data_IF_166084443473
#
_entry.id   IF_166084443473
#
_cell.length_a   1.000
_cell.length_b   1.000
_cell.length_c   1.000
_cell.angle_alpha   90.00
_cell.angle_beta   90.00
_cell.angle_gamma   90.00
#
_symmetry.space_group_name_H-M   'P 1'
#
loop_
_entity.id
_entity.type
_entity.pdbx_description
1 polymer ?
#
# COMPACT_ATOMS: atom_id res chain seq x y z
N UNK A 1 -30.90 17.04 41.35
CA UNK A 1 -30.42 15.55 40.47
C UNK A 1 -31.19 15.57 40.08
N UNK A 2 -32.21 15.41 39.52
CA UNK A 2 -33.08 14.74 38.33
C UNK A 2 -32.71 15.60 36.81
N UNK A 3 -32.55 16.71 36.93
CA UNK A 3 -32.71 17.69 35.62
C UNK A 3 -30.92 17.91 35.40
N UNK A 4 -30.19 17.33 36.18
CA UNK A 4 -28.46 17.69 35.59
C UNK A 4 -28.06 15.74 35.32
N UNK A 5 -29.09 14.95 35.67
CA UNK A 5 -29.38 13.88 34.86
C UNK A 5 -29.63 13.79 33.70
N UNK A 6 -31.25 14.29 33.71
CA UNK A 6 -31.59 14.41 32.03
C UNK A 6 -30.57 15.51 31.26
N UNK A 7 -29.96 16.48 31.70
CA UNK A 7 -28.51 17.28 31.08
C UNK A 7 -27.63 16.58 30.43
N UNK A 8 -27.32 15.85 31.59
CA UNK A 8 -25.92 14.67 31.29
C UNK A 8 -26.39 13.39 30.16
N UNK A 9 -27.63 13.36 30.34
CA UNK A 9 -27.85 12.50 29.17
C UNK A 9 -28.65 12.66 27.75
N UNK A 10 -28.77 13.94 27.70
CA UNK A 10 -29.46 14.21 26.52
C UNK A 10 -28.56 14.09 25.49
N UNK A 11 -26.91 14.30 25.08
CA UNK A 11 -26.29 14.43 24.40
C UNK A 11 -26.19 12.53 24.06
N UNK A 12 -26.38 11.68 24.71
CA UNK A 12 -25.73 10.20 24.53
C UNK A 12 -27.53 10.01 23.79
N UNK A 13 -28.45 10.18 24.41
CA UNK A 13 -29.31 10.02 23.72
C UNK A 13 -29.79 10.55 22.39
N UNK A 14 -29.56 12.16 22.17
CA UNK A 14 -29.73 12.57 20.97
C UNK A 14 -28.25 11.78 19.92
N UNK A 15 -26.96 11.37 20.17
CA UNK A 15 -26.31 10.37 19.28
C UNK A 15 -27.07 9.15 19.38
N UNK A 16 -27.33 8.61 19.76
CA UNK A 16 -28.22 7.24 19.73
C UNK A 16 -29.43 7.59 18.45
N UNK A 17 -29.92 8.25 19.02
CA UNK A 17 -30.71 8.87 17.52
C UNK A 17 -30.31 8.67 16.76
N UNK A 18 -29.22 9.80 16.44
CA UNK A 18 -28.36 10.22 15.24
C UNK A 18 -28.13 8.55 14.64
N UNK A 19 -27.52 7.38 15.39
CA UNK A 19 -27.07 6.92 14.70
C UNK A 19 -28.31 5.69 14.25
N UNK A 20 -29.14 5.73 14.91
CA UNK A 20 -30.23 4.93 14.22
C UNK A 20 -31.13 5.81 13.19
N UNK A 21 -31.02 6.83 13.00
CA UNK A 21 -31.83 7.64 11.77
C UNK A 21 -30.77 7.83 10.99
N UNK A 22 -29.97 8.36 10.59
CA UNK A 22 -28.78 8.45 10.18
C UNK A 22 -28.62 10.32 9.77
N UNK A 23 -29.44 10.76 10.88
CA UNK A 23 -29.53 11.84 10.21
C UNK A 23 -28.19 12.92 11.01
N UNK A 24 -28.01 14.04 10.66
CA UNK A 24 -26.51 14.89 10.86
C UNK A 24 -27.15 16.17 11.61
N UNK A 25 -28.75 16.40 12.04
CA UNK A 25 -28.96 17.13 12.90
C UNK A 25 -29.33 16.26 14.11
N UNK A 26 -29.52 15.34 14.20
CA UNK A 26 -29.95 14.72 15.91
C UNK A 26 -27.90 14.74 16.60
N UNK A 27 -27.07 14.39 16.14
CA UNK A 27 -25.30 14.44 16.05
C UNK A 27 -25.40 16.10 16.56
N UNK A 28 -25.35 16.94 15.74
CA UNK A 28 -25.05 18.20 15.85
C UNK A 28 -26.29 19.02 16.78
N UNK A 29 -27.55 18.65 17.30
CA UNK A 29 -28.27 19.15 18.44
C UNK A 29 -27.17 18.18 20.08
N UNK A 30 -26.80 17.42 19.39
CA UNK A 30 -26.07 16.11 20.54
C UNK A 30 -24.88 17.18 20.75
N UNK A 31 -24.27 18.09 20.20
CA UNK A 31 -23.10 18.44 20.25
C UNK A 31 -23.31 20.23 20.60
N UNK A 32 -24.40 20.44 20.80
CA UNK A 32 -24.91 21.96 20.93
C UNK A 32 -25.42 21.65 22.36
N UNK A 33 -26.18 20.86 22.65
CA UNK A 33 -27.08 20.40 24.00
C UNK A 33 -25.44 19.74 24.81
N UNK A 34 -24.15 19.62 24.47
CA UNK A 34 -23.18 18.99 25.32
C UNK A 34 -22.04 20.38 25.37
N UNK A 35 -22.49 21.71 24.72
CA UNK A 35 -21.83 22.87 25.08
C UNK A 35 -19.99 22.39 24.23
N UNK A 36 -20.38 21.65 23.42
CA UNK A 36 -18.91 21.72 22.17
C UNK A 36 -17.82 20.48 23.30
N UNK A 37 -18.63 20.11 23.90
CA UNK A 37 -17.60 19.10 24.97
C UNK A 37 -18.17 17.51 24.29
N UNK A 38 -18.87 17.06 23.70
CA UNK A 38 -19.48 15.39 23.55
C UNK A 38 -18.73 14.89 22.14
N UNK A 39 -17.37 14.19 22.59
CA UNK A 39 -16.83 13.10 21.91
C UNK A 39 -17.55 12.76 20.77
N UNK A 40 -18.56 11.37 21.26
CA UNK A 40 -19.21 10.74 20.27
C UNK A 40 -19.79 11.66 19.01
N UNK A 41 -20.52 12.52 19.70
CA UNK A 41 -21.70 13.34 18.72
C UNK A 41 -20.65 13.78 17.79
N UNK A 42 -19.23 14.37 17.77
CA UNK A 42 -18.74 14.67 16.55
C UNK A 42 -17.96 13.68 16.04
N UNK A 43 -17.58 12.84 16.27
CA UNK A 43 -16.81 11.87 16.03
C UNK A 43 -18.37 10.67 15.16
N UNK A 44 -19.53 10.50 15.26
CA UNK A 44 -20.41 10.31 14.63
C UNK A 44 -20.63 11.14 13.63
N UNK A 45 -20.78 12.81 13.60
CA UNK A 45 -20.88 13.51 12.45
C UNK A 45 -19.51 12.80 11.75
N UNK A 46 -18.65 12.87 11.86
CA UNK A 46 -17.42 12.63 11.11
C UNK A 46 -17.28 11.06 10.10
N UNK A 47 -17.89 10.24 11.28
CA UNK A 47 -18.29 8.84 10.16
C UNK A 47 -19.34 8.91 9.03
N UNK A 48 -20.44 10.12 9.93
CA UNK A 48 -21.83 10.18 8.81
C UNK A 48 -21.24 10.71 7.40
N UNK A 49 -20.33 11.99 7.65
CA UNK A 49 -19.77 13.03 6.65
C UNK A 49 -18.95 12.00 5.62
N UNK A 50 -18.37 10.91 6.00
CA UNK A 50 -17.35 10.05 5.59
C UNK A 50 -18.01 9.03 4.68
N UNK A 51 -19.36 8.30 4.60
CA UNK A 51 -19.76 7.51 4.35
C UNK A 51 -20.60 8.38 3.53
N UNK A 52 -20.96 10.07 3.76
CA UNK A 52 -21.51 10.39 2.52
C UNK A 52 -20.44 10.67 1.50
N UNK A 53 -19.48 10.66 1.65
CA UNK A 53 -18.46 10.84 0.72
C UNK A 53 -17.47 12.61 0.91
N UNK A 54 -18.24 13.07 1.88
CA UNK A 54 -18.02 14.59 2.21
C UNK A 54 -16.38 14.67 3.02
N UNK A 55 -15.05 14.27 2.47
CA UNK A 55 -13.98 13.67 3.06
C UNK A 55 -13.72 14.95 3.91
N UNK A 56 -13.64 16.08 2.97
CA UNK A 56 -13.35 17.61 4.02
C UNK A 56 -14.56 17.84 5.47
N UNK A 57 -15.41 17.43 5.43
CA UNK A 57 -16.01 17.59 6.25
C UNK A 57 -15.92 16.70 7.57
N UNK A 58 -15.70 15.62 6.91
CA UNK A 58 -15.33 14.39 8.04
C UNK A 58 -14.24 14.99 8.40
N UNK A 59 -13.16 15.37 7.95
CA UNK A 59 -11.49 15.11 8.43
C UNK A 59 -11.95 16.78 9.62
N UNK A 60 -12.51 17.50 9.43
CA UNK A 60 -12.95 18.76 9.86
C UNK A 60 -13.88 18.50 11.51
N UNK A 61 -14.77 17.44 11.41
CA UNK A 61 -15.36 16.85 12.67
C UNK A 61 -14.28 15.96 13.18
N UNK A 62 -13.26 14.88 12.49
CA UNK A 62 -11.98 14.44 13.22
C UNK A 62 -11.46 15.11 14.33
N UNK A 63 -11.46 16.23 13.52
CA UNK A 63 -9.91 17.32 14.35
C UNK A 63 -10.47 17.70 15.36
N UNK A 64 -12.27 17.92 15.23
CA UNK A 64 -13.09 18.67 16.81
C UNK A 64 -12.79 17.55 17.24
N UNK A 65 -13.35 16.09 17.38
CA UNK A 65 -13.57 15.14 17.89
C UNK A 65 -12.23 15.06 18.89
N UNK A 66 -11.09 14.40 17.62
CA UNK A 66 -9.63 13.91 18.68
C UNK A 66 -9.18 15.40 19.52
N UNK A 67 -9.60 16.24 19.46
CA UNK A 67 -9.05 17.42 20.56
C UNK A 67 -9.68 17.12 21.54
N UNK A 68 -11.26 16.88 21.69
CA UNK A 68 -11.76 16.83 22.70
C UNK A 68 -11.17 15.16 23.52
N UNK A 69 -10.88 13.77 22.21
CA UNK A 69 -10.42 12.77 23.26
C UNK A 69 -9.22 12.19 22.34
N UNK A 70 -7.90 12.61 22.01
CA UNK A 70 -6.74 11.98 21.50
C UNK A 70 -5.87 10.76 21.33
N UNK A 71 -6.62 9.76 22.62
CA UNK A 71 -6.26 8.87 22.76
C UNK A 71 -7.23 7.67 21.90
N UNK A 72 -7.81 7.94 21.08
CA UNK A 72 -9.09 6.80 20.39
C UNK A 72 -8.52 6.84 18.59
N UNK A 73 -7.53 5.70 19.05
CA UNK A 73 -7.35 4.90 17.80
C UNK A 73 -7.98 4.72 16.66
N UNK A 74 -9.22 4.09 16.30
CA UNK A 74 -10.24 4.64 15.60
C UNK A 74 -10.54 5.74 14.87
N UNK A 75 -10.33 6.79 15.81
CA UNK A 75 -10.72 8.02 15.45
C UNK A 75 -9.23 8.50 14.55
N UNK A 76 -8.12 8.56 14.95
CA UNK A 76 -6.93 8.56 14.01
C UNK A 76 -6.97 7.78 12.84
N UNK A 77 -7.81 6.07 12.59
CA UNK A 77 -7.64 5.68 11.84
C UNK A 77 -8.40 5.66 11.20
N UNK A 78 -9.91 6.90 10.52
CA UNK A 78 -10.64 7.07 9.90
C UNK A 78 -10.04 8.77 9.61
N UNK A 79 -9.29 9.25 10.02
CA UNK A 79 -9.12 10.51 9.98
C UNK A 79 -7.95 10.30 9.07
N UNK A 80 -7.21 9.60 9.30
CA UNK A 80 -6.11 8.77 7.80
C UNK A 80 -6.78 8.50 6.81
N UNK A 81 -7.45 7.44 7.03
CA UNK A 81 -8.37 7.20 5.97
C UNK A 81 -9.46 8.46 4.83
N UNK A 82 -9.56 9.58 5.50
CA UNK A 82 -10.33 10.67 4.89
C UNK A 82 -9.11 11.57 4.47
N UNK A 83 -7.74 11.62 4.71
CA UNK A 83 -7.08 11.97 4.21
C UNK A 83 -6.52 11.64 2.98
N UNK A 84 -6.57 10.30 2.86
CA UNK A 84 -6.25 9.38 1.69
C UNK A 84 -6.77 9.96 0.87
N UNK A 85 -8.23 9.81 0.94
CA UNK A 85 -9.60 9.96 -0.14
C UNK A 85 -9.19 11.47 -0.76
N UNK A 86 -8.72 12.57 -0.17
CA UNK A 86 -8.54 14.02 -0.35
C UNK A 86 -6.66 13.90 -0.86
N UNK A 87 -6.18 12.46 -1.05
CA UNK A 87 -5.17 12.49 -1.52
C UNK A 87 -3.71 13.70 -0.84
N UNK A 88 -4.22 14.23 0.31
CA UNK A 88 -3.27 14.52 1.42
C UNK A 88 -2.52 13.53 2.41
N UNK A 89 -1.32 13.08 1.87
CA UNK A 89 -0.37 11.86 1.55
C UNK A 89 -0.06 12.10 3.25
N UNK A 90 0.65 13.25 3.11
CA UNK A 90 1.42 14.00 4.84
C UNK A 90 0.62 13.82 5.51
N UNK A 91 -0.63 14.13 5.91
CA UNK A 91 -1.55 14.49 6.86
C UNK A 91 -2.04 12.87 7.16
N UNK A 92 -2.47 11.91 6.36
CA UNK A 92 -2.84 10.39 6.33
C UNK A 92 -1.56 9.61 7.05
N UNK A 93 -0.52 10.03 6.66
CA UNK A 93 0.48 9.91 7.08
C UNK A 93 0.63 9.78 8.48
N UNK A 94 0.23 11.02 9.15
CA UNK A 94 0.51 11.37 10.75
C UNK A 94 -0.55 10.69 11.13
N UNK A 95 -2.03 10.98 10.40
CA UNK A 95 -2.89 10.05 11.50
C UNK A 95 -2.94 8.77 11.31
N UNK A 96 -2.39 7.95 10.82
CA UNK A 96 -2.17 6.17 10.76
C UNK A 96 -1.08 6.35 11.44
N UNK A 97 0.05 7.12 11.94
CA UNK A 97 1.14 6.87 12.77
C UNK A 97 0.66 7.25 13.79
N UNK A 98 -0.27 8.36 14.20
CA UNK A 98 -1.01 8.29 15.56
C UNK A 98 -1.44 6.74 15.88
N UNK A 99 -2.20 6.68 14.98
CA UNK A 99 -3.10 5.42 15.31
C UNK A 99 -2.25 4.45 15.71
N UNK A 100 -1.28 3.43 15.29
CA UNK A 100 -0.21 2.73 15.55
C UNK A 100 0.54 2.89 16.39
N UNK A 101 0.64 4.38 17.15
CA UNK A 101 1.26 4.12 18.32
C UNK A 101 0.14 4.12 19.35
N UNK A 102 -1.07 4.58 19.43
CA UNK A 102 -2.09 4.09 20.24
C UNK A 102 -2.41 2.60 20.08
N UNK A 103 -2.72 2.08 19.10
CA UNK A 103 -2.81 0.42 18.96
C UNK A 103 -2.00 -0.16 18.42
N UNK A 104 -0.78 -0.34 18.66
CA UNK A 104 0.27 -1.38 17.93
C UNK A 104 -0.06 -2.00 16.89
N UNK A 105 -1.18 -2.84 17.26
CA UNK A 105 -1.47 -4.17 16.56
C UNK A 105 -2.42 -4.04 15.53
N UNK A 106 -2.95 -2.92 15.15
CA UNK A 106 -3.93 -2.21 13.98
C UNK A 106 -3.14 -2.36 12.77
N UNK A 107 -2.98 -3.70 12.23
CA UNK A 107 -2.35 -4.22 10.87
C UNK A 107 -2.88 -3.13 9.46
N UNK A 108 -3.99 -2.90 9.70
CA UNK A 108 -4.45 -2.06 8.68
C UNK A 108 -3.66 -0.63 8.36
N UNK A 109 -3.40 -0.16 9.42
CA UNK A 109 -3.02 1.14 10.03
C UNK A 109 -1.69 0.78 9.18
N UNK A 110 -1.01 0.12 9.74
CA UNK A 110 0.48 -0.40 8.82
C UNK A 110 0.86 -0.55 8.14
N UNK A 111 -0.15 -1.02 6.80
CA UNK A 111 -0.59 -1.60 5.79
C UNK A 111 -1.04 -0.08 4.81
N UNK A 112 -1.40 0.87 5.84
CA UNK A 112 -1.75 1.81 5.05
C UNK A 112 -0.51 3.01 4.99
N UNK A 113 0.38 3.14 5.51
CA UNK A 113 1.68 3.59 6.18
C UNK A 113 2.44 3.59 5.15
N UNK A 114 2.35 2.02 4.95
CA UNK A 114 3.57 1.01 3.39
C UNK A 114 2.85 1.52 2.46
N UNK A 115 1.10 1.74 2.17
CA UNK A 115 0.92 2.44 1.08
C UNK A 115 1.31 3.32 0.99
N UNK A 116 1.01 4.41 1.76
CA UNK A 116 1.04 5.98 1.95
C UNK A 116 2.48 6.09 1.28
N UNK A 117 3.75 5.62 1.88
CA UNK A 117 5.01 5.75 1.43
C UNK A 117 5.83 5.46 0.25
N UNK A 118 4.85 4.48 -0.20
CA UNK A 118 5.03 3.77 -1.32
C UNK A 118 4.89 5.23 -2.69
N UNK A 119 3.21 5.30 -2.52
CA UNK A 119 3.23 6.25 -3.13
C UNK A 119 4.07 7.95 -3.65
N UNK A 120 4.41 7.57 -2.01
CA UNK A 120 5.54 8.92 -1.69
C UNK A 120 6.54 8.78 -2.26
N UNK A 121 7.26 7.46 -3.04
CA UNK A 121 8.83 7.02 -3.13
C UNK A 121 9.85 6.92 -2.46
N UNK A 122 9.02 6.04 -1.16
CA UNK A 122 9.73 6.17 -0.13
C UNK A 122 10.05 4.54 0.03
N UNK A 123 10.62 4.02 -0.62
CA UNK A 123 10.28 2.55 -0.39
C UNK A 123 10.50 1.88 0.84
N UNK A 124 11.80 1.94 1.12
CA UNK A 124 12.42 1.15 2.57
C UNK A 124 11.46 2.01 3.58
N UNK A 125 11.00 2.67 3.74
CA UNK A 125 10.16 2.82 4.77
C UNK A 125 8.52 2.01 4.51
N UNK A 126 8.03 2.21 3.16
CA UNK A 126 7.31 1.13 3.13
C UNK A 126 7.45 0.07 3.23
N UNK A 127 8.64 -0.53 3.26
CA UNK A 127 9.23 -2.08 3.43
C UNK A 127 9.04 -2.52 4.72
N UNK A 128 9.35 -1.45 6.29
CA UNK A 128 9.22 -1.45 7.07
C UNK A 128 7.73 -1.59 7.92
N UNK A 129 6.47 -0.54 7.30
CA UNK A 129 5.67 -0.67 7.84
C UNK A 129 4.49 -1.51 7.18
N UNK A 130 5.24 -2.46 6.18
CA UNK A 130 4.42 -3.54 5.30
C UNK A 130 5.04 -4.80 6.59
N UNK A 131 6.37 -4.84 6.60
CA UNK A 131 6.71 -6.17 7.58
C UNK A 131 5.85 -5.78 8.68
N UNK A 132 5.91 -4.68 9.89
CA UNK A 132 5.09 -4.51 10.84
C UNK A 132 3.37 -5.00 10.88
N UNK A 133 3.42 -4.64 9.81
CA UNK A 133 1.49 -5.02 9.00
C UNK A 133 1.61 -6.13 9.18
N UNK A 134 2.68 -7.09 8.85
CA UNK A 134 2.43 -8.72 8.14
C UNK A 134 2.84 -9.39 9.66
N UNK A 135 3.35 -8.66 10.55
CA UNK A 135 3.20 -9.43 12.22
C UNK A 135 1.71 -9.88 12.74
N UNK A 136 0.68 -9.23 12.29
CA UNK A 136 -0.67 -8.71 12.52
C UNK A 136 -1.79 -9.58 11.62
N UNK A 137 -1.01 -9.47 10.55
CA UNK A 137 -1.92 -9.77 9.35
C UNK A 137 -1.28 -10.60 8.09
N UNK A 138 -0.47 -11.35 8.69
CA UNK A 138 0.18 -12.35 7.85
C UNK A 138 -0.75 -13.19 6.84
N UNK A 139 -1.68 -13.40 7.04
CA UNK A 139 -3.00 -13.97 5.74
C UNK A 139 -3.35 -12.92 4.90
N UNK A 140 -2.97 -11.65 4.97
CA UNK A 140 -3.32 -10.76 3.92
C UNK A 140 -2.63 -10.98 2.71
N UNK A 141 -3.09 -11.25 2.04
CA UNK A 141 -2.35 -11.48 0.60
C UNK A 141 -2.34 -9.83 -0.20
N UNK A 142 -2.97 -9.27 -0.11
CA UNK A 142 -2.55 -7.85 -0.11
C UNK A 142 -1.64 -6.98 0.35
N UNK A 143 -1.16 -7.28 1.15
CA UNK A 143 0.06 -6.66 2.56
C UNK A 143 1.37 -7.47 1.20
N UNK A 144 1.44 -8.67 1.38
CA UNK A 144 2.16 -9.49 0.63
C UNK A 144 2.34 -8.57 -0.86
N UNK A 145 1.14 -8.34 -1.49
CA UNK A 145 1.55 -7.98 -2.75
C UNK A 145 1.87 -6.64 -2.55
N UNK A 146 1.42 -5.68 -1.82
CA UNK A 146 2.38 -4.09 -1.35
C UNK A 146 3.72 -4.04 -0.97
N UNK A 147 4.13 -5.78 -0.01
CA UNK A 147 5.72 -6.01 0.35
C UNK A 147 6.62 -5.80 -1.55
N UNK A 148 6.12 -6.92 -2.11
CA UNK A 148 6.67 -7.36 -2.99
C UNK A 148 6.60 -5.77 -4.26
N UNK A 149 6.11 -5.49 -4.60
CA UNK A 149 5.77 -4.38 -5.02
C UNK A 149 7.10 -3.47 -4.02
N UNK A 150 7.38 -3.12 -3.27
CA UNK A 150 8.65 -2.31 -2.63
C UNK A 150 9.68 -2.83 -3.04
N UNK A 151 9.90 -4.18 -2.52
CA UNK A 151 11.13 -5.07 -2.27
C UNK A 151 11.28 -5.35 -4.15
N UNK A 152 10.60 -5.25 -4.96
CA UNK A 152 10.87 -5.15 -6.24
C UNK A 152 11.36 -4.04 -6.83
N UNK A 153 10.75 -3.16 -6.52
CA UNK A 153 11.11 -1.68 -6.68
C UNK A 153 12.56 -1.56 -6.58
N UNK A 154 12.81 -1.99 -5.24
CA UNK A 154 14.38 -2.34 -4.51
C UNK A 154 15.16 -3.03 -5.01
N UNK A 155 14.95 -3.65 -5.96
CA UNK A 155 15.54 -4.83 -6.37
C UNK A 155 16.34 -5.88 -5.96
N UNK A 156 15.87 -6.08 -4.25
CA UNK A 156 16.21 -7.15 -3.28
C UNK A 156 15.22 -8.12 -3.74
N UNK A 157 16.01 -9.31 -4.73
CA UNK A 157 15.47 -10.27 -5.33
C UNK A 157 14.86 -11.27 -4.44
N UNK A 158 16.20 -11.89 -3.11
CA UNK A 158 15.69 -12.39 -2.50
C UNK A 158 14.25 -12.25 -1.82
N UNK A 159 13.85 -11.19 -1.25
CA UNK A 159 12.99 -11.10 -0.49
C UNK A 159 11.71 -10.97 -1.39
N UNK A 160 11.77 -10.26 -2.96
CA UNK A 160 11.01 -10.65 -3.73
C UNK A 160 10.08 -12.24 -4.04
N UNK A 161 11.42 -13.00 -4.19
CA UNK A 161 11.52 -14.21 -4.51
C UNK A 161 10.41 -15.03 -2.96
N UNK A 162 10.81 -14.66 -1.66
CA UNK A 162 10.31 -15.05 -0.35
C UNK A 162 8.79 -14.38 -0.02
N UNK A 163 8.42 -13.18 -0.97
CA UNK A 163 6.95 -12.47 -0.91
C UNK A 163 6.38 -13.35 -1.70
N UNK A 164 6.74 -13.75 -3.15
CA UNK A 164 5.94 -14.50 -4.04
C UNK A 164 6.02 -15.81 -3.62
N UNK A 165 6.46 -16.58 -2.80
CA UNK A 165 6.13 -18.08 -2.39
C UNK A 165 5.20 -17.66 -0.95
N UNK A 166 5.45 -16.76 -0.61
CA UNK A 166 3.80 -16.39 0.27
C UNK A 166 2.87 -16.11 -0.12
N UNK A 167 3.24 -15.50 -1.07
CA UNK A 167 1.55 -15.43 -2.39
C UNK A 167 1.06 -16.87 -3.18
N UNK A 168 1.99 -17.41 -3.48
CA UNK A 168 1.41 -18.55 -3.66
C UNK A 168 0.95 -19.67 -3.03
N UNK A 169 1.21 -19.48 -1.80
CA UNK A 169 0.96 -20.51 -0.50
C UNK A 169 -0.50 -20.06 -0.27
N UNK A 170 -0.82 -18.59 -0.34
CA UNK A 170 -2.16 -18.07 -0.30
C UNK A 170 -2.89 -18.07 -1.08
N UNK A 171 -2.31 -18.03 -2.13
CA UNK A 171 -3.19 -18.53 -3.53
C UNK A 171 -4.25 -19.78 -3.63
N UNK A 172 -3.82 -20.88 -3.22
CA UNK A 172 -4.24 -21.83 -2.82
C UNK A 172 -5.60 -21.97 -1.70
N UNK A 173 -5.67 -20.99 -0.93
CA UNK A 173 -6.69 -20.47 0.14
C UNK A 173 -7.46 -19.63 -0.66
N UNK A 174 -7.04 -18.85 -1.58
CA UNK A 174 -7.83 -17.19 -2.24
C UNK A 174 -8.62 -17.25 -3.36
N UNK A 175 -7.81 -18.17 -3.92
CA UNK A 175 -8.55 -18.69 -5.77
C UNK A 175 -7.85 -17.13 -6.87
N UNK A 176 -7.15 -16.79 -5.99
CA UNK A 176 -6.59 -15.35 -7.13
C UNK A 176 -6.41 -15.69 -8.32
N UNK A 177 -5.96 -15.03 -9.68
CA UNK A 177 -4.93 -15.25 -10.63
C UNK A 177 -3.71 -14.52 -10.03
N UNK A 178 -2.42 -15.45 -10.50
CA UNK A 178 -1.32 -14.70 -10.44
C UNK A 178 -1.19 -13.08 -10.99
N UNK A 179 -0.65 -12.17 -10.59
CA UNK A 179 -0.25 -10.97 -11.20
C UNK A 179 1.09 -11.21 -11.63
N UNK A 180 0.76 -11.50 -13.36
CA UNK A 180 1.90 -11.70 -14.15
C UNK A 180 3.20 -10.61 -14.96
N UNK A 181 2.51 -9.69 -14.43
CA UNK A 181 3.05 -8.17 -14.60
C UNK A 181 3.92 -7.90 -13.43
N UNK A 182 3.87 -8.15 -12.11
CA UNK A 182 4.76 -8.09 -11.11
C UNK A 182 5.38 -9.17 -11.75
N UNK A 183 5.41 -10.33 -11.59
CA UNK A 183 6.33 -11.65 -12.04
C UNK A 183 7.31 -11.42 -13.08
N UNK A 184 6.75 -10.75 -14.30
CA UNK A 184 7.92 -10.27 -15.59
C UNK A 184 9.05 -9.09 -15.09
N UNK A 185 8.47 -8.25 -14.08
CA UNK A 185 9.10 -7.38 -13.02
C UNK A 185 10.26 -8.06 -12.99
N UNK A 186 9.79 -9.08 -11.68
CA UNK A 186 11.37 -9.42 -10.88
C UNK A 186 11.87 -10.43 -11.93
N UNK A 187 11.65 -10.83 -12.81
CA UNK A 187 12.78 -11.80 -13.84
C UNK A 187 13.73 -10.71 -14.49
N UNK A 188 12.97 -9.59 -14.93
CA UNK A 188 13.71 -8.07 -15.69
C UNK A 188 14.33 -7.90 -14.49
N UNK A 189 14.33 -7.74 -13.13
CA UNK A 189 15.35 -7.14 -12.58
C UNK A 189 16.42 -8.09 -12.51
N UNK A 190 16.23 -9.86 -12.61
CA UNK A 190 17.49 -10.25 -12.56
C UNK A 190 18.44 -10.49 -13.72
N UNK A 191 17.24 -10.53 -14.91
CA UNK A 191 17.79 -9.98 -16.55
C UNK A 191 19.26 -8.84 -16.67
N UNK A 192 17.75 -7.99 -16.91
CA UNK A 192 18.68 -6.47 -16.88
C UNK A 192 19.31 -6.24 -15.62
N UNK A 193 20.68 -5.74 -15.46
CA UNK A 193 21.79 -5.46 -14.32
C UNK A 193 20.98 -3.65 -13.95
N UNK A 194 21.84 -3.34 -12.30
CA UNK A 194 21.38 -1.75 -12.20
C UNK A 194 21.29 -1.48 -13.88
N UNK A 195 20.37 -0.62 -13.53
CA UNK A 195 20.09 0.49 -14.83
C UNK A 195 21.26 1.24 -15.00
N UNK A 196 21.84 1.59 -16.15
CA UNK A 196 22.86 2.10 -16.48
C UNK A 196 21.90 3.62 -16.95
N UNK A 197 22.31 4.71 -15.79
CA UNK A 197 21.89 5.88 -16.17
C UNK A 197 21.50 6.78 -17.47
N UNK A 198 20.40 6.13 -17.93
CA UNK A 198 20.22 7.26 -18.85
C UNK A 198 19.12 8.27 -18.39
N UNK A 199 19.67 9.06 -17.84
CA UNK A 199 18.85 10.12 -16.82
C UNK A 199 18.98 11.08 -17.96
N UNK A 200 18.17 11.10 -19.10
CA UNK A 200 18.08 12.96 -20.50
C UNK A 200 17.75 13.43 -19.37
N UNK A 201 18.82 14.55 -18.52
CA UNK A 201 18.53 15.35 -17.64
C UNK A 201 18.00 16.77 -18.95
N UNK A 202 16.97 16.92 -18.97
CA UNK A 202 16.14 17.74 -19.50
C UNK A 202 16.64 18.86 -19.28
N UNK A 203 17.66 19.44 -18.89
CA UNK A 203 17.45 20.91 -18.26
C UNK A 203 19.11 21.24 -18.81
N UNK A 204 19.49 21.75 -19.87
CA UNK A 204 19.97 21.81 -20.77
C UNK A 204 20.14 22.47 -22.08
N UNK A 205 20.45 23.71 -22.42
CA UNK A 205 20.07 24.60 -23.22
C UNK A 205 20.06 24.09 -25.16
N UNK A 206 19.19 24.51 -25.72
CA UNK A 206 18.93 24.64 -27.43
C UNK A 206 20.18 24.35 -28.22
N UNK A 207 21.09 25.61 -27.99
CA UNK A 207 21.58 25.96 -28.36
C UNK A 207 23.61 25.41 -28.67
N UNK A 208 23.33 23.99 -29.38
CA UNK A 208 24.71 23.55 -29.73
C UNK A 208 24.22 21.94 -30.24
N UNK A 209 23.32 22.00 -31.06
CA UNK A 209 22.85 20.51 -32.09
C UNK A 209 23.42 20.83 -33.26
N UNK A 210 24.75 20.63 -32.94
CA UNK A 210 25.66 19.73 -34.27
C UNK A 210 25.50 18.51 -34.48
N UNK A 211 24.62 18.51 -35.75
CA UNK A 211 24.15 16.52 -36.33
C UNK A 211 25.49 16.00 -36.35
N UNK A 212 25.71 15.12 -35.68
CA UNK A 212 26.34 13.89 -36.28
C UNK A 212 25.53 12.88 -36.45
N UNK A 213 25.92 12.07 -37.14
CA UNK A 213 24.94 10.82 -37.77
C UNK A 213 25.15 9.64 -37.12
N UNK A 214 23.45 9.47 -36.95
CA UNK A 214 23.08 8.10 -36.04
C UNK A 214 23.45 7.25 -36.57
N UNK A 215 24.72 6.21 -35.78
CA UNK A 215 25.30 4.91 -36.09
C UNK A 215 24.04 4.26 -35.35
N UNK A 216 23.52 2.83 -35.71
CA UNK A 216 22.68 2.21 -35.35
C UNK A 216 23.24 1.76 -34.17
N UNK A 217 22.24 2.10 -33.03
CA UNK A 217 22.46 1.74 -31.33
C UNK A 217 22.45 -0.05 -31.40
N UNK A 218 23.61 -0.53 -31.40
CA UNK A 218 24.01 -1.76 -30.79
C UNK A 218 23.27 -2.37 -29.59
N UNK A 219 22.00 -2.35 -29.64
CA UNK A 219 21.61 -2.47 -28.09
C UNK A 219 22.82 -3.80 -28.02
N UNK A 220 23.06 -3.97 -26.94
CA UNK A 220 23.98 -4.63 -26.26
C UNK A 220 23.67 -5.41 -25.44
N UNK A 221 23.44 -7.05 -25.83
CA UNK A 221 23.00 -8.54 -25.15
C UNK A 221 22.53 -7.87 -24.06
N UNK A 222 21.65 -8.59 -23.68
CA UNK A 222 20.87 -8.69 -22.29
C UNK A 222 21.57 -10.16 -21.62
N UNK A 223 22.96 -9.97 -20.90
CA UNK A 223 23.46 -10.25 -20.07
C UNK A 223 23.08 -10.67 -18.55
N UNK A 224 22.79 -11.85 -18.05
CA UNK A 224 22.17 -11.48 -16.58
C UNK A 224 23.06 -11.21 -15.72
N UNK A 225 22.58 -10.52 -14.97
CA UNK A 225 23.21 -9.50 -14.06
C UNK A 225 22.94 -9.86 -12.18
N UNK A 226 22.02 -10.94 -12.40
CA UNK A 226 21.85 -11.60 -11.11
C UNK A 226 23.11 -12.10 -10.56
N UNK A 227 23.07 -12.40 -8.94
CA UNK A 227 23.88 -13.61 -8.17
C UNK A 227 23.54 -14.66 -8.36
N UNK A 228 24.07 -15.59 -8.54
CA UNK A 228 23.86 -17.23 -9.04
C UNK A 228 22.93 -17.76 -7.69
N UNK A 229 22.57 -17.08 -7.07
CA UNK A 229 22.08 -16.91 -5.79
C UNK A 229 20.40 -16.45 -6.25
N UNK A 230 20.48 -15.65 -6.66
CA UNK A 230 19.38 -15.46 -7.27
C UNK A 230 18.99 -15.73 -8.72
N UNK A 231 19.36 -15.93 -9.23
CA UNK A 231 19.65 -17.11 -10.55
C UNK A 231 18.42 -18.18 -10.01
N UNK A 232 19.16 -19.36 -8.70
CA UNK A 232 18.33 -20.43 -8.39
C UNK A 232 17.36 -20.09 -7.83
N UNK A 233 16.99 -18.79 -7.07
CA UNK A 233 15.40 -18.57 -6.41
C UNK A 233 14.82 -18.26 -7.27
N UNK A 234 14.85 -17.55 -7.92
CA UNK A 234 13.92 -17.31 -9.13
C UNK A 234 14.03 -18.33 -9.94
N UNK A 235 14.76 -19.16 -10.81
CA UNK A 235 14.49 -20.68 -11.08
C UNK A 235 13.43 -21.61 -10.32
N UNK A 236 14.11 -21.79 -9.59
CA UNK A 236 12.88 -22.54 -8.40
C UNK A 236 11.79 -21.94 -8.14
N UNK A 237 11.01 -20.50 -7.84
CA UNK A 237 10.12 -19.24 -8.14
C UNK A 237 9.36 -20.00 -9.24
N UNK A 238 9.92 -19.98 -10.65
CA UNK A 238 9.39 -20.18 -11.95
C UNK A 238 9.04 -21.69 -12.58
N UNK A 239 9.96 -22.90 -11.71
CA UNK A 239 9.73 -24.32 -11.76
C UNK A 239 8.65 -24.39 -11.13
N UNK A 240 8.24 -24.02 -9.42
CA UNK A 240 7.01 -24.14 -8.70
C UNK A 240 5.44 -23.93 -9.71
N UNK A 241 5.80 -22.47 -10.23
CA UNK A 241 4.62 -21.90 -10.89
C UNK A 241 4.77 -23.12 -12.37
N UNK A 242 5.12 -23.70 -13.10
CA UNK A 242 4.93 -24.21 -14.31
C UNK A 242 4.95 -26.00 -13.92
N UNK A 243 5.47 -26.54 -12.57
CA UNK A 243 4.63 -27.27 -12.10
C UNK A 243 3.48 -28.05 -11.45
N UNK A 244 3.44 -26.47 -11.07
CA UNK A 244 2.10 -26.72 -10.17
C UNK A 244 0.67 -26.90 -11.00
N UNK A 245 0.07 -28.11 -10.70
CA UNK A 245 -1.37 -28.15 -11.54
C UNK A 245 -2.68 -27.86 -11.32
N UNK A 246 -2.57 -26.26 -10.93
CA UNK A 246 -3.53 -25.14 -11.47
C UNK A 246 -3.81 -24.44 -12.50
N UNK A 247 -4.29 -23.98 -12.74
CA UNK A 247 -4.45 -22.60 -14.09
C UNK A 247 -3.47 -22.16 -14.48
N UNK A 248 -2.13 -21.35 -13.55
CA UNK A 248 -1.29 -20.86 -13.45
C UNK A 248 -0.17 -21.65 -14.70
N UNK A 249 0.12 -23.38 -14.48
CA UNK A 249 0.65 -23.61 -15.28
C UNK A 249 0.24 -23.99 -16.42
N UNK A 250 -0.74 -23.59 -16.62
CA UNK A 250 -1.43 -23.43 -18.42
C UNK A 250 -1.47 -21.75 -18.77
N UNK A 251 -0.48 -21.15 -17.93
CA UNK A 251 -0.65 -19.39 -18.84
C UNK A 251 0.57 -19.36 -19.62
N UNK A 252 0.05 -18.55 -20.78
CA UNK A 252 1.24 -18.97 -22.25
C UNK A 252 2.18 -17.59 -21.68
N UNK A 253 1.42 -16.59 -21.02
CA UNK A 253 2.70 -15.61 -20.04
C UNK A 253 3.45 -15.80 -19.42
N UNK A 254 3.11 -16.86 -18.78
CA UNK A 254 4.30 -17.35 -17.56
C UNK A 254 5.54 -18.40 -18.41
N UNK A 255 4.79 -18.74 -19.12
CA UNK A 255 5.84 -20.03 -19.93
C UNK A 255 6.55 -18.85 -20.99
N UNK A 256 6.17 -18.10 -21.03
CA UNK A 256 7.41 -16.95 -22.02
C UNK A 256 8.21 -16.41 -20.98
N UNK A 257 7.40 -15.92 -20.12
CA UNK A 257 8.66 -15.21 -18.79
C UNK A 257 9.60 -16.49 -18.34
N UNK A 258 9.33 -17.61 -18.64
CA UNK A 258 10.15 -18.78 -18.27
C UNK A 258 11.09 -19.15 -19.40
N UNK A 259 11.22 -18.89 -20.66
CA UNK A 259 11.32 -19.08 -21.45
C UNK A 259 12.90 -18.13 -21.75
N UNK A 260 12.34 -16.93 -21.52
CA UNK A 260 12.82 -15.57 -21.46
C UNK A 260 14.08 -15.61 -20.25
N UNK A 261 13.98 -16.05 -18.98
CA UNK A 261 15.03 -16.10 -17.88
C UNK A 261 15.82 -16.76 -18.47
N UNK A 262 15.30 -18.37 -18.94
CA UNK A 262 16.40 -19.71 -19.38
C UNK A 262 17.11 -19.20 -20.72
N UNK A 263 16.84 -18.43 -21.70
CA UNK A 263 17.44 -17.57 -22.55
C UNK A 263 18.66 -16.82 -22.29
N UNK A 264 18.26 -16.01 -20.86
CA UNK A 264 19.27 -15.08 -20.70
C UNK A 264 20.43 -16.01 -19.94
N UNK A 265 19.83 -16.85 -19.33
CA UNK A 265 21.18 -17.59 -18.40
C UNK A 265 21.76 -18.47 -18.88
N UNK A 266 21.33 -19.02 -20.04
CA UNK A 266 21.67 -20.17 -21.36
C UNK A 266 22.95 -19.39 -22.31
N UNK A 267 22.75 -17.98 -22.15
CA UNK A 267 23.96 -17.01 -22.78
C UNK A 267 25.42 -16.79 -21.82
N UNK A 268 25.13 -16.95 -20.78
CA UNK A 268 25.91 -16.41 -19.70
C UNK A 268 26.81 -17.73 -19.20
N UNK A 269 26.18 -18.60 -19.48
CA UNK A 269 27.35 -19.62 -19.12
C UNK A 269 27.79 -20.34 -20.38
N UNK A 270 27.77 -19.57 -21.78
CA UNK A 270 28.48 -20.02 -22.70
C UNK A 270 29.84 -18.64 -23.08
N UNK A 271 29.85 -18.02 -22.36
CA UNK A 271 30.52 -16.68 -22.46
C UNK A 271 31.49 -16.41 -21.66
#
# INVERSE_FOLDING_TARGET
>A
NNVQAAVRAAPAMWTALGELSGQAEHFQRAWECSNHRYFRAKRSLARLSFSQQKYQEAVDHFNEALRLKPGVADAWFMLGAAHMRLEQWEDSLKAFTRCVSLDPDEGDSWGNIGAIHLRLGRCEQAQAAFSEALKHKRESWRMWENLLTCVTAMRRVGESVYAWHRLLDLRDKSKRPIDVDLLDSLVRTVIEGPESSTTETKDAPEAERVAQPEQPEDQEPKSFHGSDTDAKQVGELLGRLTAGGGGVSTSPRVWAIYADFNAARGKTQKA
#
